data_IF_587016947807
#
_entry.id   IF_587016947807
#
_cell.length_a   1.000
_cell.length_b   1.000
_cell.length_c   1.000
_cell.angle_alpha   90.00
_cell.angle_beta   90.00
_cell.angle_gamma   90.00
#
_symmetry.space_group_name_H-M   'P 1'
#
loop_
_entity.id
_entity.type
_entity.pdbx_description
1 polymer ?
#
# COMPACT_ATOMS: atom_id res chain seq x y z
N UNK A 1 4.24 -3.30 -19.68
CA UNK A 1 3.21 -3.34 -19.09
C UNK A 1 1.90 -3.06 -19.69
N UNK A 2 1.26 -3.92 -20.09
CA UNK A 2 -0.23 -4.21 -20.12
C UNK A 2 -0.98 -2.86 -19.53
N UNK A 3 -2.40 -2.73 -19.90
CA UNK A 3 -3.75 -1.56 -19.30
C UNK A 3 -3.89 -2.05 -18.19
N UNK A 4 -4.35 -3.89 -17.98
CA UNK A 4 -4.33 -4.51 -16.86
C UNK A 4 -3.71 -4.39 -15.79
N UNK A 5 -2.16 -4.50 -16.09
CA UNK A 5 -1.16 -4.33 -15.19
C UNK A 5 -0.73 -3.25 -14.52
N UNK A 6 -0.85 -1.82 -15.43
CA UNK A 6 -0.68 -0.96 -14.70
C UNK A 6 -2.29 -0.50 -14.12
N UNK A 7 -3.16 -0.04 -14.16
CA UNK A 7 -4.10 -1.04 -13.25
C UNK A 7 -3.99 -1.38 -11.94
N UNK A 8 -3.75 -2.56 -12.17
CA UNK A 8 -3.41 -3.44 -10.56
C UNK A 8 -2.16 -2.71 -9.46
N UNK A 9 -1.23 -2.27 -10.62
CA UNK A 9 -0.14 -2.15 -9.98
C UNK A 9 -0.04 -0.30 -9.02
N UNK A 10 -1.44 0.17 -10.32
CA UNK A 10 -1.37 1.84 -9.43
C UNK A 10 -2.52 1.46 -8.32
N UNK A 11 -3.65 0.78 -8.42
CA UNK A 11 -4.73 0.32 -7.16
C UNK A 11 -3.89 -0.60 -6.29
N UNK A 12 -2.15 -1.25 -6.02
CA UNK A 12 -1.92 -1.06 -5.15
C UNK A 12 -0.66 -0.41 -4.10
N UNK A 13 -0.72 0.59 -5.14
CA UNK A 13 0.23 1.57 -4.66
C UNK A 13 -0.75 3.00 -3.79
N UNK A 14 -2.31 3.13 -4.74
CA UNK A 14 -2.95 3.63 -3.44
C UNK A 14 -3.70 2.95 -2.31
N UNK A 15 -3.57 1.61 -2.38
CA UNK A 15 -4.09 1.27 -1.12
C UNK A 15 -2.84 1.43 0.09
N UNK A 16 -1.84 1.48 -0.74
CA UNK A 16 -0.68 1.56 0.67
C UNK A 16 -0.31 2.83 0.49
N UNK A 17 -0.83 4.20 0.07
CA UNK A 17 -0.83 5.48 0.63
C UNK A 17 -1.96 5.50 1.19
N UNK A 18 -3.04 5.17 0.97
CA UNK A 18 -4.21 4.99 1.84
C UNK A 18 -4.36 4.47 3.29
N UNK A 19 -3.64 3.15 3.31
CA UNK A 19 -3.44 2.99 4.37
C UNK A 19 -2.35 3.90 5.56
N UNK A 20 -1.36 4.27 5.17
CA UNK A 20 -0.62 5.47 6.05
C UNK A 20 -1.51 6.57 6.17
N UNK A 21 -2.39 7.08 5.69
CA UNK A 21 -3.06 8.22 5.87
C UNK A 21 -4.06 7.42 6.61
N UNK A 22 -4.92 6.61 6.41
CA UNK A 22 -5.76 6.27 7.60
C UNK A 22 -5.36 5.70 8.58
N UNK A 23 -3.54 5.48 9.14
CA UNK A 23 -3.47 5.34 10.12
C UNK A 23 -3.08 6.69 10.89
N UNK A 24 -2.46 7.62 10.01
CA UNK A 24 -2.57 9.30 10.69
C UNK A 24 -3.84 9.40 11.72
N UNK A 25 -4.80 9.11 10.92
CA UNK A 25 -6.01 9.30 11.45
C UNK A 25 -6.54 8.62 12.46
N UNK A 26 -5.93 7.76 13.01
CA UNK A 26 -6.37 6.12 13.80
C UNK A 26 -5.84 6.78 14.98
N UNK A 27 -4.09 7.62 14.72
CA UNK A 27 -3.45 7.89 15.91
C UNK A 27 -4.21 8.63 16.62
N UNK A 28 -4.61 9.93 15.63
CA UNK A 28 -4.76 11.25 16.20
C UNK A 28 -6.48 10.97 17.12
N UNK A 29 -7.29 9.60 16.81
CA UNK A 29 -8.44 9.82 17.35
C UNK A 29 -7.98 8.02 18.61
N UNK A 30 -6.35 8.04 18.61
CA UNK A 30 -6.32 7.32 20.26
C UNK A 30 -7.30 6.17 19.95
N UNK A 31 -6.82 5.09 18.68
CA UNK A 31 -7.30 4.05 18.07
C UNK A 31 -6.48 3.46 18.36
N UNK A 32 -6.15 3.14 19.48
CA UNK A 32 -4.85 2.34 19.03
C UNK A 32 -4.88 0.92 19.02
N UNK A 33 -5.51 -0.43 19.28
CA UNK A 33 -6.25 -1.41 18.63
C UNK A 33 -6.18 -1.17 16.93
N UNK A 34 -7.02 -0.30 15.93
CA UNK A 34 -7.05 -0.40 14.63
C UNK A 34 -6.24 0.60 14.17
N UNK A 35 -5.75 0.87 15.30
CA UNK A 35 -3.88 1.54 14.21
C UNK A 35 -3.11 0.19 14.18
N UNK A 36 -3.08 -0.50 15.48
CA UNK A 36 -2.13 -1.98 15.11
C UNK A 36 -2.97 -2.73 14.12
N UNK A 37 -4.09 -3.04 13.67
CA UNK A 37 -4.51 -3.19 12.28
C UNK A 37 -4.23 -2.56 11.01
N UNK A 38 -4.17 -1.28 11.29
CA UNK A 38 -3.95 -0.54 9.85
C UNK A 38 -2.48 -0.97 9.22
N UNK A 39 -1.17 -0.91 10.36
CA UNK A 39 -0.45 -0.85 10.26
C UNK A 39 0.08 -2.50 9.62
N UNK A 40 -0.66 -3.69 10.12
CA UNK A 40 -0.68 -4.64 9.29
C UNK A 40 -1.06 -4.71 8.23
N UNK A 41 -2.12 -4.09 7.85
CA UNK A 41 -2.64 -3.45 6.35
C UNK A 41 -1.39 -3.04 5.50
N UNK A 42 -0.87 -1.82 5.87
CA UNK A 42 -0.08 -1.27 5.34
C UNK A 42 0.77 -1.46 4.79
N UNK A 43 2.02 -3.16 5.54
CA UNK A 43 2.76 -4.04 5.54
C UNK A 43 2.75 -4.50 4.21
N UNK A 44 1.29 -5.60 4.28
CA UNK A 44 0.91 -6.13 3.47
C UNK A 44 0.52 -5.50 2.23
N UNK A 45 -0.08 -4.56 2.17
CA UNK A 45 -0.40 -3.89 0.69
C UNK A 45 1.28 -2.68 0.38
N UNK A 46 2.09 -2.69 0.75
CA UNK A 46 3.37 -2.49 0.46
C UNK A 46 4.12 -3.82 -0.09
N UNK A 47 4.79 -4.86 0.81
CA UNK A 47 4.70 -6.52 0.18
C UNK A 47 4.22 -6.59 -0.78
N UNK A 48 2.41 -6.16 -1.34
CA UNK A 48 1.81 -6.62 -2.41
C UNK A 48 2.20 -5.31 -3.40
N UNK A 49 2.31 -4.16 -3.37
CA UNK A 49 3.20 -3.65 -4.41
C UNK A 49 4.58 -3.93 -5.16
N UNK A 50 5.26 -4.19 -3.91
CA UNK A 50 6.76 -4.42 -4.24
C UNK A 50 6.90 -5.94 -5.17
N UNK A 51 5.68 -6.88 -4.74
CA UNK A 51 5.36 -7.99 -5.62
C UNK A 51 5.29 -7.89 -7.07
N UNK A 52 4.22 -7.09 -7.63
CA UNK A 52 3.71 -6.54 -8.34
C UNK A 52 4.27 -6.08 -9.50
N UNK A 53 5.57 -4.88 -8.44
CA UNK A 53 6.04 -4.17 -9.39
C UNK A 53 7.40 -5.19 -10.05
N UNK A 54 8.13 -5.73 -8.86
CA UNK A 54 8.89 -6.88 -9.37
C UNK A 54 8.64 -7.83 -10.48
N UNK A 55 7.31 -8.60 -10.34
CA UNK A 55 6.68 -9.23 -11.22
C UNK A 55 6.09 -8.98 -12.79
N UNK A 56 6.31 -7.15 -12.95
CA UNK A 56 6.07 -6.52 -13.84
C UNK A 56 6.93 -5.52 -14.55
N UNK A 57 8.08 -5.78 -14.03
CA UNK A 57 9.83 -5.44 -14.38
C UNK A 57 9.39 -3.96 -14.01
N UNK A 58 8.86 -3.35 -12.67
CA UNK A 58 9.31 -1.80 -12.65
C UNK A 58 10.02 -2.03 -11.22
N UNK A 59 11.13 -1.79 -11.36
CA UNK A 59 12.53 -1.36 -10.37
C UNK A 59 12.38 0.50 -10.36
N UNK A 60 11.88 0.58 -9.42
CA UNK A 60 11.65 2.27 -9.28
C UNK A 60 12.92 2.39 -8.86
N UNK A 61 13.55 3.30 -10.33
CA UNK A 61 14.76 3.82 -10.48
C UNK A 61 14.46 5.15 -10.94
N UNK A 62 14.15 5.82 -9.85
CA UNK A 62 14.60 7.24 -9.84
C UNK A 62 13.49 8.11 -8.51
#
# INVERSE_FOLDING_TARGET
MTKQESAALNMAKFIRAQSLLLLEKLDMLDLDDEAADCERMHEQAEALYQKLSARFGIQDGE
#
